data_IF_464919112892
#
_entry.id   IF_464919112892
#
_cell.length_a   1.000
_cell.length_b   1.000
_cell.length_c   1.000
_cell.angle_alpha   90.00
_cell.angle_beta   90.00
_cell.angle_gamma   90.00
#
_symmetry.space_group_name_H-M   'P 1'
#
loop_
_entity.id
_entity.type
_entity.pdbx_description
1 polymer ?
#
# COMPACT_ATOMS: atom_id res chain seq x y z
N UNK A 1 -4.70 3.93 26.84
CA UNK A 1 -3.71 3.62 27.56
C UNK A 1 -2.11 3.84 26.25
N UNK A 2 -1.87 5.63 26.48
CA UNK A 2 -1.38 5.89 25.44
C UNK A 2 0.40 5.99 25.31
N UNK A 3 0.47 5.19 23.92
CA UNK A 3 1.93 4.59 23.71
C UNK A 3 2.32 5.76 23.33
N UNK A 4 3.13 6.69 24.18
CA UNK A 4 3.89 7.52 24.00
C UNK A 4 5.27 7.07 23.75
N UNK A 5 5.47 7.94 22.69
CA UNK A 5 7.07 7.12 21.85
C UNK A 5 8.14 6.88 22.96
N UNK A 6 8.40 6.21 23.72
CA UNK A 6 9.59 6.90 24.48
C UNK A 6 10.93 6.54 23.76
N UNK A 7 11.03 7.56 23.90
CA UNK A 7 13.11 8.51 23.51
C UNK A 7 13.83 7.89 24.39
N UNK A 8 14.74 6.62 23.74
CA UNK A 8 15.74 6.46 24.65
C UNK A 8 17.23 7.50 24.45
N UNK A 9 17.22 8.24 25.33
CA UNK A 9 18.56 8.99 25.66
C UNK A 9 19.66 8.66 25.41
N UNK A 10 20.49 9.13 24.53
CA UNK A 10 21.84 8.33 24.05
C UNK A 10 22.61 8.09 25.47
N UNK A 11 22.51 8.93 26.44
CA UNK A 11 23.78 8.30 28.09
C UNK A 11 22.51 6.68 28.14
N UNK A 12 21.55 6.34 28.33
CA UNK A 12 20.48 5.49 28.81
C UNK A 12 21.22 4.54 27.67
N UNK A 13 20.97 4.55 26.25
CA UNK A 13 21.05 3.70 25.80
C UNK A 13 22.57 3.13 25.48
N UNK A 14 23.96 4.10 25.46
CA UNK A 14 25.15 3.51 25.60
C UNK A 14 25.07 2.53 26.97
N UNK A 15 24.44 2.95 28.13
CA UNK A 15 24.85 1.73 29.02
C UNK A 15 24.21 0.97 28.70
N UNK A 16 23.00 0.46 28.65
CA UNK A 16 22.09 -0.73 27.92
C UNK A 16 22.72 -1.43 27.04
N UNK A 17 23.54 -0.67 26.15
CA UNK A 17 24.34 -1.60 24.90
C UNK A 17 25.42 -1.84 25.84
N UNK A 18 26.29 -1.90 26.69
CA UNK A 18 27.22 -2.05 27.43
C UNK A 18 26.72 -3.54 28.39
N UNK A 19 26.01 -2.94 29.19
CA UNK A 19 25.69 -4.38 29.98
C UNK A 19 24.85 -5.45 28.99
N UNK A 20 24.35 -5.27 27.76
CA UNK A 20 24.16 -5.95 26.88
C UNK A 20 25.01 -6.52 26.49
N UNK A 21 26.62 -6.30 25.73
CA UNK A 21 27.69 -6.71 25.85
C UNK A 21 28.20 -7.77 26.75
N UNK A 22 28.23 -7.36 27.93
CA UNK A 22 28.30 -7.85 29.25
C UNK A 22 27.54 -9.21 29.34
N UNK A 23 26.92 -9.68 28.74
CA UNK A 23 25.75 -10.70 29.27
C UNK A 23 25.63 -11.56 27.74
N UNK A 24 26.71 -12.47 27.04
CA UNK A 24 27.00 -13.22 26.31
C UNK A 24 25.99 -14.03 25.60
N UNK A 25 25.37 -14.05 27.07
CA UNK A 25 23.86 -15.28 27.09
C UNK A 25 22.97 -14.91 26.49
N UNK A 26 22.65 -13.58 26.36
CA UNK A 26 21.61 -12.97 25.11
C UNK A 26 22.14 -12.78 23.67
N UNK A 27 23.34 -12.81 23.29
CA UNK A 27 23.80 -12.52 21.91
C UNK A 27 24.69 -13.54 21.02
N UNK A 28 25.50 -14.09 22.51
CA UNK A 28 26.65 -15.40 21.47
C UNK A 28 25.69 -16.66 21.50
N UNK A 29 25.25 -16.96 20.31
CA UNK A 29 24.14 -17.97 20.02
C UNK A 29 25.25 -19.65 20.17
N UNK A 30 26.67 -18.96 19.73
CA UNK A 30 27.65 -20.32 19.66
C UNK A 30 28.40 -20.92 21.27
N UNK A 31 27.56 -20.13 22.33
CA UNK A 31 28.16 -20.41 23.65
C UNK A 31 27.02 -21.37 24.27
N UNK A 32 27.70 -22.50 25.27
CA UNK A 32 27.14 -23.26 25.32
C UNK A 32 25.91 -22.50 26.83
N UNK A 33 26.39 -21.47 27.02
CA UNK A 33 25.21 -20.80 28.16
C UNK A 33 24.40 -20.13 27.26
N UNK A 34 24.35 -19.89 25.94
CA UNK A 34 22.96 -19.04 25.48
C UNK A 34 21.76 -20.27 25.75
N UNK A 35 21.95 -21.24 25.98
CA UNK A 35 21.20 -22.58 25.88
C UNK A 35 20.03 -22.35 27.39
N UNK A 36 20.81 -21.59 28.18
CA UNK A 36 20.53 -22.05 29.80
C UNK A 36 19.18 -20.73 30.01
N UNK A 37 18.15 -21.25 30.55
CA UNK A 37 17.11 -20.49 30.87
C UNK A 37 17.02 -19.36 32.25
N UNK A 38 17.82 -19.79 32.90
CA UNK A 38 18.25 -19.14 34.11
C UNK A 38 19.00 -17.91 33.84
N UNK A 39 20.23 -18.51 33.42
CA UNK A 39 21.20 -17.16 32.80
C UNK A 39 20.62 -15.78 32.09
N UNK A 40 19.58 -16.73 31.23
CA UNK A 40 18.93 -15.62 30.03
C UNK A 40 18.20 -14.90 31.37
N UNK A 41 17.10 -15.03 32.24
CA UNK A 41 16.19 -14.45 33.20
C UNK A 41 17.25 -13.74 33.75
N UNK A 42 18.39 -14.09 34.52
CA UNK A 42 18.98 -13.20 35.17
C UNK A 42 20.19 -12.30 34.05
N UNK A 43 20.52 -12.44 33.35
CA UNK A 43 20.55 -11.25 32.58
C UNK A 43 19.50 -10.45 31.63
N UNK A 44 18.47 -10.72 31.12
CA UNK A 44 17.48 -9.76 31.06
C UNK A 44 17.19 -9.32 32.56
N UNK A 45 16.95 -9.53 33.71
CA UNK A 45 16.73 -8.92 34.91
C UNK A 45 17.74 -7.89 35.11
N UNK A 46 19.20 -7.75 35.08
CA UNK A 46 19.77 -6.65 35.05
C UNK A 46 19.57 -5.71 34.01
N UNK A 47 18.94 -5.73 33.25
CA UNK A 47 18.85 -5.07 32.32
C UNK A 47 17.61 -4.23 32.44
N UNK A 48 16.53 -4.90 32.54
CA UNK A 48 15.00 -4.20 33.30
C UNK A 48 15.66 -3.34 34.11
N UNK A 49 16.13 -3.99 35.28
CA UNK A 49 16.27 -3.12 36.80
C UNK A 49 17.46 -1.62 35.84
N UNK A 50 18.22 -1.38 35.16
CA UNK A 50 18.82 -0.31 34.51
C UNK A 50 17.77 0.49 33.80
N UNK A 51 17.09 -0.09 32.95
CA UNK A 51 15.88 0.19 32.42
C UNK A 51 14.78 0.92 32.99
N UNK A 52 14.45 0.25 34.12
CA UNK A 52 13.72 0.97 35.44
C UNK A 52 14.09 2.36 35.83
N UNK A 53 15.26 2.60 36.15
CA UNK A 53 15.60 4.00 36.52
C UNK A 53 15.22 4.80 35.63
N UNK A 54 15.12 5.31 34.63
CA UNK A 54 14.91 6.19 32.90
C UNK A 54 13.06 5.42 32.96
N UNK A 55 12.74 4.36 33.33
CA UNK A 55 11.45 3.92 32.76
C UNK A 55 10.49 3.13 33.25
N UNK A 56 9.90 3.41 34.65
CA UNK A 56 8.84 2.99 35.73
C UNK A 56 8.54 1.46 35.54
N UNK A 57 7.97 1.47 34.65
CA UNK A 57 7.13 0.45 33.46
C UNK A 57 7.75 -0.07 32.80
N UNK A 58 9.19 -0.43 32.72
CA UNK A 58 10.07 -1.21 31.87
C UNK A 58 10.22 -2.94 32.21
N UNK A 59 9.37 -3.50 31.22
CA UNK A 59 9.39 -4.99 31.58
C UNK A 59 9.92 -5.80 30.71
N UNK A 60 10.12 -6.71 31.25
CA UNK A 60 11.03 -8.03 30.08
C UNK A 60 10.83 -7.82 28.45
N UNK A 61 9.28 -7.58 27.96
CA UNK A 61 8.91 -7.49 26.77
C UNK A 61 9.57 -6.32 26.01
N UNK A 62 9.07 -5.13 27.04
CA UNK A 62 10.06 -3.79 26.35
C UNK A 62 11.40 -3.77 26.10
N UNK A 63 12.46 -4.54 26.89
CA UNK A 63 13.68 -4.48 26.81
C UNK A 63 14.12 -5.69 25.43
N UNK A 64 13.45 -6.50 25.65
CA UNK A 64 13.60 -7.71 24.60
C UNK A 64 13.24 -6.48 23.48
N UNK A 65 12.03 -5.98 23.04
CA UNK A 65 11.84 -5.15 21.94
C UNK A 65 13.07 -4.26 21.71
N UNK A 66 13.33 -3.87 22.41
CA UNK A 66 14.40 -2.27 21.92
C UNK A 66 15.77 -2.93 21.51
N UNK A 67 16.07 -4.22 22.57
CA UNK A 67 17.33 -4.99 21.93
C UNK A 67 17.07 -4.89 20.74
N UNK A 68 15.97 -5.94 20.35
CA UNK A 68 15.59 -6.07 18.87
C UNK A 68 15.64 -5.24 18.09
N UNK A 69 15.14 -3.88 18.15
CA UNK A 69 15.03 -2.81 17.45
C UNK A 69 16.67 -2.25 16.85
N UNK A 70 17.28 -2.27 18.26
CA UNK A 70 18.90 -2.08 18.06
C UNK A 70 19.32 -2.73 16.89
N UNK A 71 19.33 -4.55 17.78
CA UNK A 71 20.15 -5.09 16.37
C UNK A 71 19.29 -4.84 14.49
N UNK A 72 18.38 -4.61 14.29
CA UNK A 72 17.86 -4.61 13.06
C UNK A 72 18.19 -3.44 12.78
N UNK A 73 18.58 -2.44 13.35
CA UNK A 73 19.17 -0.92 12.99
C UNK A 73 20.40 -1.36 12.38
N UNK A 74 20.92 -1.93 13.32
CA UNK A 74 22.94 -2.60 13.36
C UNK A 74 22.97 -2.84 12.03
N UNK A 75 21.84 -4.15 11.69
CA UNK A 75 22.01 -5.32 10.70
C UNK A 75 22.12 -4.21 9.54
N UNK A 76 20.87 -3.50 9.03
CA UNK A 76 20.70 -2.88 8.26
C UNK A 76 21.98 -2.26 7.64
N UNK A 77 22.35 -0.95 8.46
CA UNK A 77 23.56 -0.20 8.54
C UNK A 77 24.90 -0.94 8.47
N UNK A 78 25.22 -2.35 8.59
CA UNK A 78 26.51 -3.17 8.27
C UNK A 78 25.99 -3.67 7.14
N UNK A 79 24.67 -4.09 6.60
CA UNK A 79 24.66 -4.16 5.07
C UNK A 79 25.48 -3.48 4.08
N UNK A 80 25.21 -1.66 4.53
CA UNK A 80 25.44 -0.70 3.55
C UNK A 80 26.80 -0.38 3.30
N UNK A 81 27.28 -0.95 5.15
CA UNK A 81 29.04 -0.49 5.03
C UNK A 81 29.63 -1.91 4.01
N UNK A 82 29.00 -2.98 4.11
CA UNK A 82 29.58 -4.15 3.79
C UNK A 82 29.37 -4.49 1.93
N UNK A 83 28.09 -3.78 1.43
CA UNK A 83 27.72 -3.44 0.18
C UNK A 83 29.07 -2.44 -0.55
N UNK A 84 29.25 -1.16 0.23
CA UNK A 84 30.22 -0.49 -0.41
C UNK A 84 31.46 -0.73 -0.38
N UNK A 85 31.84 -1.95 0.54
CA UNK A 85 33.55 -2.45 0.49
C UNK A 85 33.52 -3.79 -0.63
N UNK A 86 32.32 -4.02 -0.72
CA UNK A 86 32.27 -5.24 -1.92
C UNK A 86 32.10 -4.61 -3.31
N UNK A 87 31.66 -3.94 -3.45
CA UNK A 87 31.74 -2.71 -4.76
C UNK A 87 32.79 -2.69 -6.07
N UNK A 88 33.66 -2.65 -4.73
CA UNK A 88 35.06 -1.78 -5.59
C UNK A 88 35.36 -0.81 -6.37
N UNK A 89 34.85 0.27 -5.68
CA UNK A 89 34.34 1.89 -5.84
C UNK A 89 36.01 2.19 -4.76
N UNK A 90 36.69 2.87 -5.66
CA UNK A 90 37.74 3.39 -5.24
C UNK A 90 37.98 3.98 -4.20
N UNK A 91 38.75 3.72 -3.25
CA UNK A 91 39.60 4.18 -1.60
C UNK A 91 38.47 5.02 -1.35
N UNK A 92 38.30 6.45 -2.13
CA UNK A 92 37.43 7.95 -1.89
C UNK A 92 35.72 7.76 -1.13
N UNK A 93 35.29 6.43 -1.75
CA UNK A 93 33.55 6.26 -1.41
C UNK A 93 33.27 4.96 -0.60
N UNK A 94 34.14 4.93 0.62
CA UNK A 94 33.65 3.83 1.13
C UNK A 94 32.81 4.54 2.89
N UNK A 95 31.05 3.76 2.32
CA UNK A 95 30.41 4.51 2.90
C UNK A 95 30.75 4.36 4.70
N UNK A 96 30.33 5.54 5.54
CA UNK A 96 30.62 5.80 7.03
C UNK A 96 29.16 5.66 7.42
N UNK A 97 29.23 4.37 8.53
CA UNK A 97 27.92 4.23 9.30
C UNK A 97 27.81 5.60 10.11
N UNK A 98 26.56 5.77 9.72
CA UNK A 98 25.68 7.31 10.37
C UNK A 98 25.35 6.69 11.54
N UNK A 99 24.86 5.69 11.90
CA UNK A 99 24.36 4.99 13.24
C UNK A 99 25.57 5.31 14.36
N UNK A 100 25.36 6.33 15.31
CA UNK A 100 25.90 6.64 15.97
C UNK A 100 26.39 5.65 17.66
N UNK A 101 26.02 4.65 17.75
CA UNK A 101 26.69 3.59 18.78
C UNK A 101 26.99 2.13 17.24
N UNK A 102 27.10 2.12 16.01
CA UNK A 102 27.62 1.07 15.41
C UNK A 102 28.66 0.55 15.88
N UNK A 103 30.05 1.48 16.35
CA UNK A 103 30.97 0.62 17.35
C UNK A 103 30.44 0.13 18.15
N UNK A 104 29.76 0.48 19.02
CA UNK A 104 29.48 -0.11 20.48
C UNK A 104 29.18 -1.68 20.15
N UNK A 105 28.42 -2.10 18.78
CA UNK A 105 26.97 -3.16 17.89
C UNK A 105 28.28 -4.11 17.51
N UNK A 106 29.63 -3.72 17.29
CA UNK A 106 30.15 -4.65 16.23
C UNK A 106 30.65 -6.11 17.06
N UNK A 107 30.55 -6.29 18.45
CA UNK A 107 30.66 -7.25 18.72
C UNK A 107 29.58 -8.53 18.56
N UNK A 108 28.61 -8.06 17.73
CA UNK A 108 27.16 -9.36 17.31
C UNK A 108 27.29 -9.37 16.10
N UNK A 109 28.41 -9.04 15.26
CA UNK A 109 28.71 -9.09 13.77
C UNK A 109 28.33 -10.44 13.36
N UNK A 110 29.28 -11.15 14.08
CA UNK A 110 29.60 -12.33 13.43
C UNK A 110 28.10 -13.31 14.07
N UNK A 111 27.16 -13.07 14.71
CA UNK A 111 26.09 -13.68 14.72
C UNK A 111 25.22 -12.66 13.96
N UNK A 112 25.14 -11.54 13.06
CA UNK A 112 23.93 -11.13 12.10
C UNK A 112 24.12 -11.77 10.98
N UNK A 113 24.83 -12.03 10.63
CA UNK A 113 25.07 -11.89 9.25
C UNK A 113 24.60 -13.62 8.82
N UNK A 114 23.59 -13.75 8.24
CA UNK A 114 22.90 -14.90 7.54
C UNK A 114 24.31 -15.42 6.83
N UNK A 115 24.63 -16.83 6.80
CA UNK A 115 25.37 -17.43 5.72
C UNK A 115 24.91 -17.31 4.07
N UNK A 116 24.97 -16.31 3.36
CA UNK A 116 24.82 -15.78 1.80
C UNK A 116 24.65 -17.87 1.60
N UNK A 117 23.47 -17.90 1.05
CA UNK A 117 22.92 -19.19 0.56
C UNK A 117 23.94 -19.40 -0.89
N UNK A 118 25.06 -19.87 -0.76
CA UNK A 118 25.60 -20.56 -1.66
C UNK A 118 24.95 -21.42 -2.47
N UNK A 119 24.68 -21.45 -3.44
CA UNK A 119 23.47 -22.63 -3.92
C UNK A 119 24.77 -23.54 -4.50
N UNK A 120 25.18 -24.50 -3.47
CA UNK A 120 26.56 -25.87 -3.32
C UNK A 120 26.14 -26.68 -2.67
N UNK A 121 25.21 -27.95 -2.55
CA UNK A 121 25.59 -28.73 -2.00
C UNK A 121 26.32 -29.37 -1.13
N UNK A 122 26.08 -28.77 0.28
CA UNK A 122 26.40 -29.58 1.37
C UNK A 122 25.55 -29.78 2.34
N UNK A 123 25.40 -31.13 2.70
CA UNK A 123 24.62 -32.10 3.69
C UNK A 123 25.42 -31.75 4.71
N UNK A 124 24.60 -31.18 5.72
CA UNK A 124 24.74 -31.17 6.95
C UNK A 124 23.60 -31.06 7.93
N UNK A 125 23.59 -32.77 8.56
CA UNK A 125 23.08 -33.02 9.75
C UNK A 125 22.07 -32.26 10.49
N UNK A 126 21.01 -32.70 10.21
CA UNK A 126 19.70 -32.54 11.24
C UNK A 126 19.82 -32.58 12.55
N UNK A 127 19.72 -31.58 13.58
CA UNK A 127 19.24 -31.81 15.04
C UNK A 127 17.81 -31.68 15.37
N UNK A 128 17.24 -32.35 14.94
CA UNK A 128 15.52 -32.59 15.09
C UNK A 128 15.47 -31.81 16.38
N UNK A 129 14.73 -30.75 16.73
CA UNK A 129 13.90 -30.27 18.10
C UNK A 129 12.32 -29.59 17.46
N UNK A 130 11.49 -30.32 17.38
CA UNK A 130 10.23 -29.84 17.40
C UNK A 130 9.64 -28.84 18.30
N UNK A 131 8.63 -28.51 17.60
CA UNK A 131 8.13 -27.25 18.30
C UNK A 131 8.44 -25.49 18.40
N UNK A 132 8.13 -24.74 17.84
CA UNK A 132 6.78 -24.11 17.29
C UNK A 132 7.15 -23.49 16.00
N UNK A 133 6.20 -24.08 14.59
CA UNK A 133 5.55 -23.74 13.67
C UNK A 133 4.85 -21.90 14.01
N UNK A 134 5.79 -20.83 14.15
CA UNK A 134 5.34 -19.61 14.22
C UNK A 134 4.94 -20.10 12.38
N UNK A 135 3.59 -19.44 12.48
CA UNK A 135 3.05 -19.40 10.77
C UNK A 135 3.61 -18.03 10.69
N UNK A 136 4.39 -17.61 9.22
CA UNK A 136 4.93 -16.96 8.68
C UNK A 136 4.12 -17.02 7.35
N UNK A 137 2.86 -16.48 7.17
CA UNK A 137 1.59 -16.33 6.30
C UNK A 137 2.04 -14.64 5.66
N UNK A 138 2.50 -13.88 6.43
CA UNK A 138 2.93 -12.34 5.89
C UNK A 138 3.63 -12.02 5.16
N UNK A 139 5.14 -13.00 5.66
CA UNK A 139 6.47 -12.96 4.65
C UNK A 139 6.05 -13.22 3.59
N UNK A 140 5.38 -14.18 2.99
CA UNK A 140 5.39 -14.76 1.46
C UNK A 140 4.15 -13.72 1.00
N UNK A 141 3.01 -13.54 1.61
CA UNK A 141 2.10 -12.21 1.37
C UNK A 141 3.19 -10.92 1.05
N UNK A 142 3.60 -10.92 1.84
CA UNK A 142 4.88 -9.24 1.93
C UNK A 142 5.57 -9.55 0.29
N UNK A 143 6.28 -10.71 -0.11
CA UNK A 143 7.24 -11.03 -1.16
C UNK A 143 6.31 -11.05 -2.55
N UNK A 144 5.42 -11.51 -1.88
CA UNK A 144 4.01 -11.92 -3.31
C UNK A 144 3.68 -10.47 -3.33
N UNK A 145 3.13 -9.19 -2.39
CA UNK A 145 3.23 -8.49 -2.74
C UNK A 145 4.20 -7.51 -3.73
N UNK A 146 5.13 -7.41 -2.87
CA UNK A 146 6.17 -6.64 -3.63
C UNK A 146 6.63 -7.41 -5.11
N UNK A 147 6.56 -8.13 -5.45
CA UNK A 147 6.05 -9.20 -6.66
C UNK A 147 5.11 -8.46 -7.77
N UNK A 148 4.51 -8.59 -7.37
CA UNK A 148 2.79 -7.73 -8.04
C UNK A 148 3.09 -6.33 -8.05
N UNK A 149 3.30 -5.61 -7.21
CA UNK A 149 3.79 -4.33 -7.04
C UNK A 149 5.06 -3.88 -7.93
N UNK A 150 5.74 -4.64 -7.90
CA UNK A 150 7.27 -4.83 -9.41
C UNK A 150 6.51 -5.13 -10.56
N UNK A 151 5.70 -6.23 -10.90
CA UNK A 151 4.92 -6.48 -12.06
C UNK A 151 4.09 -5.51 -12.57
N UNK A 152 3.07 -4.87 -11.64
CA UNK A 152 1.97 -3.74 -11.58
C UNK A 152 2.97 -2.23 -11.93
N UNK A 153 4.12 -1.86 -11.64
CA UNK A 153 5.22 -0.73 -11.85
C UNK A 153 6.04 -1.52 -13.81
N UNK A 154 5.76 -2.54 -13.94
CA UNK A 154 7.01 -2.79 -15.49
C UNK A 154 5.86 -3.21 -16.01
N UNK A 155 4.47 -3.24 -15.99
CA UNK A 155 3.29 -3.05 -17.17
C UNK A 155 3.82 -1.58 -17.30
N UNK A 156 4.72 -1.28 -18.29
CA UNK A 156 4.51 0.32 -19.18
C UNK A 156 3.38 0.26 -19.90
N UNK A 157 2.37 0.27 -19.20
CA UNK A 157 0.69 0.61 -19.79
C UNK A 157 1.33 1.43 -20.78
N UNK A 158 1.14 1.51 -21.90
CA UNK A 158 0.99 2.54 -22.88
C UNK A 158 -0.23 3.58 -23.04
N UNK A 159 -0.08 4.81 -22.55
CA UNK A 159 -1.17 5.48 -22.58
C UNK A 159 -1.66 5.75 -23.48
N UNK A 160 -2.89 5.08 -23.61
CA UNK A 160 -3.63 5.38 -25.07
C UNK A 160 -4.42 6.73 -25.00
N UNK A 161 -5.00 7.28 -26.21
CA UNK A 161 -6.15 8.35 -26.44
C UNK A 161 -7.34 8.22 -25.62
N UNK A 162 -7.74 6.95 -25.29
CA UNK A 162 -9.01 6.62 -24.09
C UNK A 162 -8.62 7.15 -23.10
N UNK A 163 -7.54 6.40 -22.17
CA UNK A 163 -6.97 7.36 -20.87
C UNK A 163 -7.18 8.33 -20.96
N UNK A 164 -6.30 9.15 -22.03
CA UNK A 164 -6.54 10.98 -21.71
C UNK A 164 -8.26 11.33 -21.48
N UNK A 165 -9.10 10.96 -22.51
CA UNK A 165 -10.64 11.09 -22.67
C UNK A 165 -10.99 10.76 -20.69
N UNK A 166 -10.86 9.81 -20.54
CA UNK A 166 -10.78 8.90 -19.08
C UNK A 166 -10.49 9.53 -18.22
N UNK A 167 -9.11 10.47 -18.01
CA UNK A 167 -8.95 11.13 -17.20
C UNK A 167 -9.44 12.49 -17.07
N UNK A 168 -9.86 12.54 -18.39
CA UNK A 168 -10.74 14.16 -18.43
C UNK A 168 -11.64 14.15 -18.02
N UNK A 169 -12.69 13.65 -18.53
CA UNK A 169 -14.21 12.69 -18.02
C UNK A 169 -14.27 13.19 -16.14
N UNK A 170 -13.57 11.84 -15.38
CA UNK A 170 -13.19 12.10 -14.51
C UNK A 170 -12.67 13.21 -13.59
N UNK A 171 -11.73 14.09 -14.05
CA UNK A 171 -11.32 15.35 -13.68
C UNK A 171 -12.56 15.98 -13.85
N UNK A 172 -13.36 16.13 -14.62
CA UNK A 172 -14.57 17.18 -14.75
C UNK A 172 -15.89 16.86 -13.41
N UNK A 173 -16.35 15.42 -13.18
CA UNK A 173 -17.18 14.77 -12.41
C UNK A 173 -16.54 15.01 -11.00
N UNK A 174 -15.01 15.36 -10.87
CA UNK A 174 -15.28 15.49 -9.30
C UNK A 174 -14.90 17.16 -9.09
N UNK A 175 -15.12 17.93 -10.55
CA UNK A 175 -15.56 19.17 -10.18
C UNK A 175 -17.10 19.65 -9.88
N UNK A 176 -17.70 19.09 -10.33
CA UNK A 176 -19.34 19.03 -10.33
C UNK A 176 -20.14 18.58 -9.22
N UNK A 177 -21.11 19.60 -8.81
CA UNK A 177 -21.69 19.48 -7.40
C UNK A 177 -22.57 18.02 -7.06
N UNK A 178 -22.29 17.27 -5.92
CA UNK A 178 -22.93 16.04 -6.19
C UNK A 178 -24.32 15.43 -6.87
N UNK A 179 -24.92 16.24 -6.45
CA UNK A 179 -26.70 15.97 -7.49
C UNK A 179 -26.02 15.82 -9.26
N UNK A 180 -25.30 16.84 -9.59
CA UNK A 180 -25.22 16.97 -10.86
C UNK A 180 -24.29 15.90 -10.87
N UNK A 181 -23.18 15.38 -10.46
CA UNK A 181 -22.39 14.28 -11.12
C UNK A 181 -22.81 12.87 -10.98
N UNK A 182 -23.69 12.84 -10.15
CA UNK A 182 -24.42 11.49 -10.13
C UNK A 182 -25.57 11.46 -11.65
N UNK A 183 -26.02 12.28 -12.06
CA UNK A 183 -26.96 12.94 -12.91
C UNK A 183 -25.95 12.88 -14.20
N UNK A 184 -25.10 13.42 -14.30
CA UNK A 184 -23.81 13.09 -15.49
C UNK A 184 -23.13 11.76 -15.29
N UNK A 185 -22.86 10.89 -14.59
CA UNK A 185 -22.55 9.64 -15.05
C UNK A 185 -23.31 8.94 -15.22
N UNK A 186 -24.75 9.15 -14.53
CA UNK A 186 -26.18 8.23 -15.50
C UNK A 186 -26.07 8.24 -16.98
N UNK A 187 -26.27 9.43 -17.22
CA UNK A 187 -25.87 9.84 -19.30
C UNK A 187 -24.66 9.10 -19.38
N UNK A 188 -23.53 9.46 -18.58
CA UNK A 188 -22.28 8.65 -19.34
C UNK A 188 -22.47 7.52 -19.63
N UNK A 189 -23.11 6.76 -18.76
CA UNK A 189 -23.40 4.97 -18.71
C UNK A 189 -24.54 5.09 -20.20
N UNK A 190 -25.61 5.50 -19.95
CA UNK A 190 -26.52 5.47 -20.60
C UNK A 190 -25.57 5.37 -22.37
N UNK A 191 -25.23 6.70 -22.45
CA UNK A 191 -24.23 6.65 -23.70
C UNK A 191 -23.28 5.52 -23.86
N UNK A 192 -22.38 4.67 -23.17
CA UNK A 192 -22.06 3.84 -23.17
C UNK A 192 -22.30 2.66 -23.21
N UNK A 193 -22.98 2.24 -23.03
CA UNK A 193 -24.25 1.12 -22.52
C UNK A 193 -24.98 0.57 -24.16
N UNK A 194 -25.17 2.25 -24.76
CA UNK A 194 -25.67 1.98 -26.28
C UNK A 194 -25.17 1.97 -27.09
N UNK A 195 -23.58 2.17 -26.98
CA UNK A 195 -22.54 2.16 -27.67
C UNK A 195 -21.97 0.45 -27.76
N UNK A 196 -22.08 -0.39 -26.66
CA UNK A 196 -21.89 -1.63 -26.75
C UNK A 196 -22.69 -2.62 -27.23
N UNK A 197 -24.12 -2.03 -27.61
CA UNK A 197 -25.02 -2.84 -27.88
C UNK A 197 -25.41 -2.38 -29.17
N UNK A 198 -24.31 -1.81 -29.88
CA UNK A 198 -24.14 -1.23 -31.29
C UNK A 198 -25.25 0.03 -31.65
N UNK A 199 -26.37 0.34 -30.81
CA UNK A 199 -26.87 1.49 -31.19
C UNK A 199 -27.08 2.80 -31.55
N UNK A 200 -25.86 2.74 -31.04
CA UNK A 200 -25.42 4.60 -31.22
C UNK A 200 -25.23 4.64 -32.83
N UNK A 201 -26.19 5.68 -33.44
CA UNK A 201 -26.80 6.31 -35.10
C UNK A 201 -26.17 7.63 -34.85
N UNK A 202 -25.52 8.10 -35.60
CA UNK A 202 -25.61 9.84 -36.06
C UNK A 202 -26.73 10.79 -35.36
N UNK A 203 -27.88 10.20 -35.21
CA UNK A 203 -29.08 10.88 -34.57
C UNK A 203 -29.05 10.92 -32.77
N UNK A 204 -28.49 10.53 -32.63
CA UNK A 204 -28.55 9.98 -31.04
C UNK A 204 -27.74 11.09 -30.46
N UNK A 205 -29.00 11.82 -29.55
CA UNK A 205 -28.76 13.27 -28.89
C UNK A 205 -29.04 13.08 -27.65
N UNK A 206 -28.36 14.53 -26.53
CA UNK A 206 -28.65 14.25 -25.69
C UNK A 206 -29.82 15.55 -25.61
N UNK A 207 -31.36 15.37 -25.49
CA UNK A 207 -32.66 15.82 -25.51
C UNK A 207 -32.86 16.23 -24.37
N UNK A 208 -33.21 17.02 -23.53
CA UNK A 208 -34.13 17.46 -22.55
C UNK A 208 -35.31 16.75 -22.89
N UNK A 209 -36.55 16.29 -22.05
CA UNK A 209 -37.80 15.23 -22.14
C UNK A 209 -39.23 16.51 -23.02
N UNK A 210 -38.85 17.55 -22.87
CA UNK A 210 -39.56 18.57 -23.29
C UNK A 210 -39.55 18.72 -24.74
N UNK A 211 -39.13 18.41 -25.86
CA UNK A 211 -39.94 18.38 -27.50
C UNK A 211 -40.32 17.23 -27.83
N UNK A 212 -41.94 17.15 -27.39
CA UNK A 212 -42.42 16.33 -28.24
C UNK A 212 -43.98 16.86 -27.43
N UNK A 213 -43.70 18.14 -27.97
CA UNK A 213 -45.49 18.09 -28.53
C UNK A 213 -44.92 17.84 -29.99
N UNK A 214 -45.57 17.20 -30.69
CA UNK A 214 -45.65 17.15 -32.18
C UNK A 214 -46.78 18.22 -32.82
N UNK A 215 -46.06 19.03 -32.88
CA UNK A 215 -46.81 20.21 -34.53
C UNK A 215 -46.65 19.28 -35.30
N UNK A 216 -47.91 18.21 -35.46
CA UNK A 216 -48.20 17.18 -36.82
C UNK A 216 -48.49 18.17 -37.62
N UNK A 217 -47.23 19.16 -38.23
CA UNK A 217 -47.35 19.58 -39.63
C UNK A 217 -46.47 18.36 -40.73
N UNK A 218 -47.51 17.63 -40.66
CA UNK A 218 -46.87 16.25 -42.60
C UNK A 218 -48.92 16.85 -42.72
N UNK A 219 -48.46 17.50 -43.87
CA UNK A 219 -50.24 17.35 -44.77
C UNK A 219 -50.64 15.95 -44.89
N UNK A 220 -51.21 15.26 -44.93
CA UNK A 220 -52.20 14.28 -45.76
C UNK A 220 -52.93 14.96 -46.67
N UNK A 221 -53.58 15.17 -47.34
CA UNK A 221 -54.27 15.43 -48.03
C UNK A 221 -55.83 14.91 -47.78
N UNK A 222 -56.71 16.00 -47.47
CA UNK A 222 -58.19 15.82 -47.00
C UNK A 222 -58.91 14.40 -47.31
N UNK A 223 -59.36 13.70 -47.47
CA UNK A 223 -60.19 12.48 -47.90
C UNK A 223 -61.70 13.16 -48.45
N UNK A 224 -61.87 14.06 -48.77
CA UNK A 224 -63.37 15.02 -48.96
C UNK A 224 -63.09 16.02 -50.27
N UNK A 225 -61.88 16.31 -50.42
CA UNK A 225 -61.79 17.41 -51.30
C UNK A 225 -60.10 17.47 -51.79
N UNK A 226 -59.75 16.90 -52.84
CA UNK A 226 -58.58 16.76 -53.49
C UNK A 226 -57.87 18.12 -53.80
N UNK A 227 -57.77 19.22 -52.53
CA UNK A 227 -56.52 20.49 -52.84
C UNK A 227 -55.49 20.17 -51.42
N UNK A 228 -54.39 20.41 -51.87
CA UNK A 228 -53.37 21.34 -50.84
C UNK A 228 -54.11 22.23 -49.58
N UNK A 229 -53.84 21.95 -48.46
CA UNK A 229 -54.66 22.91 -47.53
C UNK A 229 -54.97 24.10 -46.95
N UNK A 230 -54.01 24.77 -48.40
CA UNK A 230 -54.15 26.40 -47.91
C UNK A 230 -55.22 26.93 -48.16
N UNK A 231 -56.37 26.97 -46.85
CA UNK A 231 -57.72 27.47 -47.19
C UNK A 231 -59.08 26.94 -46.35
N UNK A 232 -58.85 25.54 -45.56
CA UNK A 232 -60.01 24.99 -45.46
C UNK A 232 -60.41 25.81 -43.79
N UNK A 233 -61.51 26.77 -43.97
CA UNK A 233 -62.11 27.62 -42.66
C UNK A 233 -62.85 26.80 -41.76
N UNK A 234 -62.49 25.74 -41.10
CA UNK A 234 -63.22 25.06 -40.47
C UNK A 234 -62.35 24.52 -39.38
N UNK A 235 -62.24 25.38 -38.87
CA UNK A 235 -62.08 25.35 -36.87
C UNK A 235 -63.00 26.05 -36.36
N UNK A 236 -63.59 25.46 -35.92
CA UNK A 236 -64.06 25.92 -34.47
C UNK A 236 -65.39 24.14 -33.90
N UNK A 237 -65.16 23.70 -33.24
CA UNK A 237 -66.03 23.30 -32.66
C UNK A 237 -65.47 21.87 -31.58
N UNK A 238 -65.13 22.86 -30.37
CA UNK A 238 -65.54 21.57 -28.62
C UNK A 238 -65.01 20.33 -28.69
N UNK A 239 -64.08 19.97 -27.48
CA UNK A 239 -64.70 19.49 -26.59
C UNK A 239 -64.54 19.99 -24.82
N UNK A 240 -65.71 19.81 -24.29
CA UNK A 240 -66.07 20.01 -23.19
C UNK A 240 -65.72 18.64 -22.57
N UNK A 241 -64.66 19.40 -20.84
CA UNK A 241 -64.85 18.10 -20.12
C UNK A 241 -65.55 18.73 -18.73
N UNK A 242 -66.51 18.03 -18.42
CA UNK A 242 -66.96 18.30 -17.03
C UNK A 242 -67.23 17.02 -16.32
N UNK A 243 -66.80 16.58 -15.05
CA UNK A 243 -66.38 15.50 -14.32
C UNK A 243 -66.21 14.32 -15.04
#
# INVERSE_FOLDING_TARGET
MSSEGVVFSKKILTKLIVIYKEHPVLWKIKSKEYTNKNLKTKAYNALIEYSKLSYPDADRNFVSKKIQNIRECFRKELKKVEASQMSGTGADDVYEPHLWYFDLLLFTTDQEMPVESVDSEIQFRSTNNNNRKRKYPQLQQQQEFMKTCTEVLQQKKTVDEFDAVSNNVAAKLRKMVPTQQVLAEGLNNKVLMKGIFNELTRATEISNGFTNIRMSSGFGPCHICNRSSFGCKYDTVQTRKTF
#
